data_IF_490743266602
#
_entry.id   IF_490743266602
#
_cell.length_a   1.000
_cell.length_b   1.000
_cell.length_c   1.000
_cell.angle_alpha   90.00
_cell.angle_beta   90.00
_cell.angle_gamma   90.00
#
_symmetry.space_group_name_H-M   'P 1'
#
loop_
_entity.id
_entity.type
_entity.pdbx_description
1 polymer ?
#
# COMPACT_ATOMS: atom_id res chain seq x y z
N UNK A 1 12.41 19.20 13.40
CA UNK A 1 11.83 19.59 14.11
C UNK A 1 10.29 19.56 13.72
N UNK A 2 9.32 19.04 15.26
CA UNK A 2 8.33 19.04 14.95
C UNK A 2 7.50 20.26 14.40
N UNK A 3 6.60 20.30 13.29
CA UNK A 3 5.85 21.48 12.61
C UNK A 3 4.80 21.80 13.50
N UNK A 4 4.99 21.87 14.86
CA UNK A 4 3.66 22.61 15.48
C UNK A 4 2.51 23.93 15.11
N UNK A 5 3.10 24.40 14.09
CA UNK A 5 2.08 24.99 13.45
C UNK A 5 1.11 24.49 12.43
N UNK A 6 1.58 23.14 12.29
CA UNK A 6 0.73 22.52 11.59
C UNK A 6 -0.60 21.41 12.37
N UNK A 7 0.25 21.24 13.35
CA UNK A 7 -0.53 20.83 14.36
C UNK A 7 -1.81 21.36 14.83
N UNK A 8 -1.23 23.06 15.35
CA UNK A 8 -2.09 23.86 15.38
C UNK A 8 -3.54 24.00 14.91
N UNK A 9 -3.22 23.87 12.82
CA UNK A 9 -3.64 24.18 12.18
C UNK A 9 -4.74 23.22 11.83
N UNK A 10 -4.31 21.54 12.12
CA UNK A 10 -4.76 20.89 12.01
C UNK A 10 -6.13 20.65 13.15
N UNK A 11 -5.50 20.76 14.68
CA UNK A 11 -6.70 20.64 15.64
C UNK A 11 -7.92 21.89 15.56
N UNK A 12 -7.39 22.66 15.04
CA UNK A 12 -8.15 24.12 14.72
C UNK A 12 -9.68 23.94 13.32
N UNK A 13 -9.21 23.06 12.38
CA UNK A 13 -9.80 22.54 11.27
C UNK A 13 -10.95 21.67 11.77
N UNK A 14 -10.15 20.30 12.17
CA UNK A 14 -11.05 18.99 12.18
C UNK A 14 -11.16 18.61 13.68
N UNK A 15 -10.99 19.33 15.00
CA UNK A 15 -10.77 19.22 16.36
C UNK A 15 -10.93 20.19 17.43
N UNK A 16 -11.45 20.90 16.91
CA UNK A 16 -11.66 22.49 17.85
C UNK A 16 -12.66 22.04 18.85
N UNK A 17 -13.66 21.16 18.80
CA UNK A 17 -14.50 20.73 19.80
C UNK A 17 -13.88 19.55 20.83
N UNK A 18 -12.84 19.17 20.62
CA UNK A 18 -12.62 17.52 21.05
C UNK A 18 -11.58 17.74 22.17
N UNK A 19 -11.34 16.85 23.16
CA UNK A 19 -10.17 16.96 24.51
C UNK A 19 -8.80 16.22 23.44
N UNK A 20 -7.82 17.14 24.34
CA UNK A 20 -6.74 16.61 24.12
C UNK A 20 -6.11 15.60 23.81
N UNK A 21 -6.71 14.29 24.80
CA UNK A 21 -6.54 13.25 24.89
C UNK A 21 -7.32 12.11 23.06
N UNK A 22 -9.08 13.02 22.98
CA UNK A 22 -9.46 13.01 22.23
C UNK A 22 -8.18 12.90 20.58
N UNK A 23 -8.12 14.26 20.49
CA UNK A 23 -6.94 14.62 19.36
C UNK A 23 -6.06 13.81 19.19
N UNK A 24 -5.26 12.97 20.45
CA UNK A 24 -4.27 12.41 20.45
C UNK A 24 -4.78 10.87 20.08
N UNK A 25 -5.72 10.37 20.18
CA UNK A 25 -5.97 9.17 19.88
C UNK A 25 -6.71 9.26 17.94
N UNK A 26 -7.06 10.21 17.77
CA UNK A 26 -7.62 10.56 16.25
C UNK A 26 -6.41 10.84 15.09
N UNK A 27 -5.59 11.62 15.86
CA UNK A 27 -4.37 11.60 14.99
C UNK A 27 -3.27 10.70 14.81
N UNK A 28 -3.28 9.47 15.95
CA UNK A 28 -2.33 8.75 15.63
C UNK A 28 -2.92 7.02 15.03
N UNK A 29 -4.96 7.75 15.18
CA UNK A 29 -5.48 6.23 14.34
C UNK A 29 -4.84 6.17 12.88
N UNK A 30 -4.43 4.82 12.60
CA UNK A 30 -4.36 4.35 11.53
C UNK A 30 -5.59 3.85 10.07
N UNK A 31 -6.19 5.11 9.85
CA UNK A 31 -7.60 5.42 9.28
C UNK A 31 -7.17 5.80 7.54
N UNK A 32 -6.10 6.44 7.70
CA UNK A 32 -5.76 6.80 5.68
C UNK A 32 -5.39 5.43 5.46
N UNK A 33 -6.21 5.61 4.23
CA UNK A 33 -5.86 4.05 2.77
C UNK A 33 -4.89 4.96 2.36
N UNK A 34 -3.46 4.37 2.41
CA UNK A 34 -2.09 4.40 1.38
C UNK A 34 -1.79 3.19 0.91
N UNK A 35 -0.85 3.43 -0.31
CA UNK A 35 -0.35 2.01 -0.93
C UNK A 35 1.18 1.82 -0.22
N UNK A 36 1.91 1.24 -0.57
CA UNK A 36 3.62 0.64 0.18
C UNK A 36 3.87 -0.09 -0.74
N UNK A 37 5.20 -0.32 -1.15
CA UNK A 37 5.52 -1.10 -2.17
C UNK A 37 5.44 -2.63 -1.57
N UNK A 38 5.29 -3.24 -3.06
CA UNK A 38 4.92 -4.64 -2.78
C UNK A 38 5.80 -5.14 -3.09
N UNK A 39 6.65 -6.22 -2.03
CA UNK A 39 7.85 -6.78 -2.32
C UNK A 39 7.49 -8.34 -3.38
N UNK A 40 8.35 -8.27 -4.61
CA UNK A 40 8.62 -9.36 -5.34
C UNK A 40 8.24 -10.65 -4.49
N UNK A 41 9.15 -10.98 -3.51
CA UNK A 41 9.05 -11.98 -2.73
C UNK A 41 7.49 -12.81 -2.60
N UNK A 42 6.76 -11.87 -1.70
CA UNK A 42 5.69 -12.04 -1.48
C UNK A 42 4.43 -12.36 -2.29
N UNK A 43 4.91 -11.41 -3.82
CA UNK A 43 3.88 -11.73 -4.79
C UNK A 43 4.26 -13.21 -5.21
N UNK A 44 5.65 -14.08 -5.01
CA UNK A 44 6.06 -15.23 -5.52
C UNK A 44 5.40 -16.52 -4.71
N UNK A 45 5.62 -15.85 -3.19
CA UNK A 45 4.93 -16.81 -2.55
C UNK A 45 3.70 -17.22 -2.84
N UNK A 46 2.54 -16.16 -2.98
CA UNK A 46 1.57 -16.10 -3.07
C UNK A 46 1.49 -16.68 -4.56
N UNK A 47 1.83 -16.61 -5.47
CA UNK A 47 1.19 -17.36 -6.59
C UNK A 47 1.85 -18.63 -6.75
N UNK A 48 2.99 -19.08 -6.02
CA UNK A 48 3.25 -20.66 -5.12
C UNK A 48 2.38 -21.33 -4.66
N UNK A 49 1.94 -20.83 -3.37
CA UNK A 49 0.76 -21.39 -2.59
C UNK A 49 -0.44 -21.49 -3.06
N UNK A 50 -0.86 -20.31 -4.17
CA UNK A 50 -1.84 -20.68 -4.85
C UNK A 50 -1.74 -21.84 -6.08
N UNK A 51 -0.60 -22.17 -6.53
CA UNK A 51 -0.45 -23.20 -7.60
C UNK A 51 -0.65 -22.56 -9.02
N UNK A 52 -0.78 -21.08 -9.40
CA UNK A 52 -0.88 -20.54 -10.17
C UNK A 52 0.46 -20.59 -10.78
N UNK A 53 1.66 -20.32 -10.20
CA UNK A 53 2.83 -20.11 -10.26
C UNK A 53 4.28 -20.73 -11.23
N UNK A 54 3.68 -21.77 -11.44
CA UNK A 54 4.14 -23.19 -12.83
C UNK A 54 3.68 -22.13 -14.04
N UNK A 55 2.80 -22.68 -13.93
CA UNK A 55 1.75 -22.18 -15.01
C UNK A 55 2.04 -20.85 -15.88
N UNK A 56 2.35 -19.69 -15.11
CA UNK A 56 2.72 -18.99 -15.44
C UNK A 56 4.03 -18.88 -15.83
N UNK A 57 5.26 -19.68 -15.28
CA UNK A 57 6.60 -19.72 -15.23
C UNK A 57 6.85 -20.59 -16.16
N UNK A 58 5.90 -21.62 -16.83
CA UNK A 58 6.46 -22.50 -17.86
C UNK A 58 5.41 -22.13 -19.41
N UNK A 59 5.36 -21.17 -19.19
CA UNK A 59 3.72 -20.51 -20.52
C UNK A 59 4.74 -19.67 -21.46
N UNK A 60 4.64 -20.17 -22.91
CA UNK A 60 4.98 -19.37 -23.75
C UNK A 60 3.85 -18.04 -24.40
N UNK A 61 3.01 -17.76 -23.41
CA UNK A 61 2.52 -16.56 -23.84
C UNK A 61 3.33 -15.03 -23.26
N UNK A 62 3.62 -14.22 -24.42
CA UNK A 62 4.10 -13.13 -23.64
C UNK A 62 4.11 -12.88 -22.57
N UNK A 63 2.85 -12.52 -22.36
CA UNK A 63 2.42 -11.39 -21.04
C UNK A 63 3.12 -12.25 -19.75
N UNK A 64 3.26 -13.45 -19.67
CA UNK A 64 3.52 -14.77 -19.19
C UNK A 64 4.97 -14.52 -18.80
N UNK A 65 5.82 -14.09 -20.00
CA UNK A 65 6.94 -13.87 -20.07
C UNK A 65 7.22 -12.83 -19.21
N UNK A 66 7.00 -11.61 -19.85
CA UNK A 66 7.11 -10.39 -19.42
C UNK A 66 6.78 -10.62 -17.75
N UNK A 67 5.63 -10.97 -17.28
CA UNK A 67 5.11 -11.23 -15.94
C UNK A 67 6.83 -11.65 -14.79
N UNK A 68 7.45 -12.90 -15.83
CA UNK A 68 8.29 -13.34 -14.96
C UNK A 68 9.38 -12.72 -14.90
N UNK A 69 10.22 -12.10 -16.10
CA UNK A 69 10.88 -11.58 -16.23
C UNK A 69 10.73 -9.56 -15.17
N UNK A 70 9.17 -9.33 -15.18
CA UNK A 70 9.26 -8.21 -14.20
C UNK A 70 9.60 -8.83 -12.48
N UNK A 71 8.98 -9.89 -12.22
CA UNK A 71 9.47 -10.38 -11.13
C UNK A 71 11.02 -10.76 -10.57
N UNK A 72 11.27 -10.91 -11.75
CA UNK A 72 13.06 -11.14 -11.70
C UNK A 72 13.89 -9.95 -11.62
N UNK A 73 13.03 -8.70 -12.20
CA UNK A 73 13.87 -7.63 -12.54
C UNK A 73 13.81 -6.71 -11.50
N UNK A 74 12.56 -7.15 -10.70
CA UNK A 74 12.34 -6.30 -9.67
C UNK A 74 12.13 -6.53 -8.01
N UNK A 75 12.98 -5.83 -7.54
CA UNK A 75 12.90 -6.35 -5.81
C UNK A 75 11.66 -6.11 -5.15
N UNK A 76 11.05 -4.61 -5.49
CA UNK A 76 9.76 -4.65 -5.00
C UNK A 76 8.78 -3.81 -6.49
N UNK A 77 7.68 -3.50 -6.44
CA UNK A 77 6.97 -2.50 -6.89
C UNK A 77 6.29 -1.85 -6.26
N UNK A 78 7.26 -0.64 -6.39
CA UNK A 78 6.55 0.69 -5.83
C UNK A 78 5.16 1.14 -6.37
N UNK A 79 4.30 0.54 -5.84
CA UNK A 79 2.76 1.35 -6.33
C UNK A 79 2.28 2.62 -5.98
N UNK A 80 2.97 3.28 -5.25
CA UNK A 80 3.01 4.49 -4.73
C UNK A 80 2.95 5.32 -5.89
N UNK A 81 3.70 5.34 -7.15
CA UNK A 81 3.66 5.58 -8.60
C UNK A 81 2.71 4.96 -8.98
N UNK A 82 2.08 6.13 -9.86
CA UNK A 82 1.27 5.60 -10.79
C UNK A 82 1.21 4.66 -12.17
N UNK A 83 2.77 5.52 -12.65
CA UNK A 83 3.25 3.75 -13.72
C UNK A 83 3.86 2.76 -13.34
N UNK A 84 4.55 2.38 -12.07
CA UNK A 84 4.75 1.31 -12.05
C UNK A 84 2.95 0.58 -11.14
N UNK A 85 2.09 0.83 -10.24
CA UNK A 85 0.93 0.60 -10.32
C UNK A 85 0.06 0.12 -11.92
N UNK A 86 0.22 1.01 -12.50
CA UNK A 86 -0.41 1.10 -14.30
C UNK A 86 -0.03 -0.22 -14.97
N UNK A 87 1.46 -0.61 -14.87
CA UNK A 87 2.17 -1.18 -15.52
C UNK A 87 1.77 -2.57 -15.04
N UNK A 88 1.94 -2.83 -13.32
CA UNK A 88 1.56 -3.80 -12.37
C UNK A 88 0.20 -4.38 -12.27
N UNK A 89 -0.66 -3.53 -12.92
CA UNK A 89 -2.42 -4.27 -13.05
C UNK A 89 -2.14 -4.61 -14.93
N UNK A 90 -1.72 -3.74 -15.70
CA UNK A 90 -1.84 -4.10 -17.26
C UNK A 90 -1.00 -5.83 -17.47
N UNK A 91 -0.05 -6.25 -16.31
CA UNK A 91 0.70 -7.09 -16.68
C UNK A 91 -0.87 -8.45 -16.02
N UNK A 92 -1.42 -7.74 -14.56
CA UNK A 92 -2.59 -9.00 -14.17
C UNK A 92 -3.36 -9.28 -15.17
N UNK A 93 -3.58 -7.95 -15.86
CA UNK A 93 -4.85 -8.34 -16.54
C UNK A 93 -4.54 -9.17 -18.17
N UNK A 94 -3.54 -9.04 -18.41
CA UNK A 94 -2.68 -9.71 -19.35
C UNK A 94 -3.21 -11.01 -19.10
N UNK A 95 -2.71 -11.81 -18.21
CA UNK A 95 -2.46 -12.88 -17.23
C UNK A 95 -3.50 -13.42 -17.20
N UNK A 96 -4.59 -13.08 -16.59
CA UNK A 96 -5.94 -12.68 -16.79
C UNK A 96 -6.71 -13.48 -17.97
N UNK A 97 -6.27 -12.68 -19.07
CA UNK A 97 -7.15 -12.61 -20.16
C UNK A 97 -6.05 -14.18 -21.01
N UNK A 98 -4.71 -14.41 -20.46
CA UNK A 98 -4.17 -15.55 -21.31
C UNK A 98 -4.65 -16.87 -20.78
N UNK A 99 -5.60 -16.82 -20.00
CA UNK A 99 -6.21 -18.10 -19.26
C UNK A 99 -5.56 -18.97 -18.99
N UNK A 100 -4.43 -19.20 -18.81
CA UNK A 100 -3.91 -20.28 -18.36
C UNK A 100 -4.33 -21.41 -17.49
N UNK A 101 -3.75 -22.64 -17.58
CA UNK A 101 -4.07 -23.58 -16.49
C UNK A 101 -2.81 -24.13 -15.24
N UNK A 102 -2.89 -23.86 -14.10
CA UNK A 102 -4.69 -23.25 -13.61
C UNK A 102 -4.18 -21.78 -13.59
N UNK A 103 -5.86 -20.99 -13.95
CA UNK A 103 -5.78 -19.86 -14.34
C UNK A 103 -5.50 -19.00 -13.09
N UNK A 104 -4.88 -17.90 -13.84
CA UNK A 104 -4.60 -16.77 -13.20
C UNK A 104 -5.91 -15.77 -13.25
N UNK A 105 -6.77 -15.60 -11.85
CA UNK A 105 -8.03 -14.80 -11.81
C UNK A 105 -7.91 -13.25 -11.32
N UNK A 106 -9.19 -12.57 -11.46
CA UNK A 106 -9.22 -11.46 -10.47
C UNK A 106 -9.22 -11.69 -9.24
N UNK A 107 -9.13 -12.63 -8.41
CA UNK A 107 -9.41 -13.06 -7.42
C UNK A 107 -7.77 -12.77 -6.69
N UNK A 108 -7.11 -13.61 -7.80
CA UNK A 108 -5.66 -13.34 -7.68
C UNK A 108 -4.69 -12.03 -7.94
N UNK A 109 -5.03 -11.03 -8.78
CA UNK A 109 -5.19 -10.00 -9.18
C UNK A 109 -5.46 -8.67 -7.84
N UNK A 110 -6.33 -8.92 -7.03
CA UNK A 110 -7.25 -8.79 -5.98
C UNK A 110 -6.27 -8.68 -5.04
N UNK A 111 -6.09 -9.65 -4.39
CA UNK A 111 -5.02 -10.29 -3.24
C UNK A 111 -3.51 -10.02 -3.64
N UNK A 112 -2.85 -9.89 -4.60
CA UNK A 112 -1.74 -9.11 -4.98
C UNK A 112 -1.70 -7.51 -4.89
N UNK A 113 -2.89 -6.76 -5.53
CA UNK A 113 -2.76 -5.57 -4.80
C UNK A 113 -3.47 -4.99 -3.70
N UNK A 114 -3.77 -5.88 -3.00
CA UNK A 114 -3.91 -5.89 -1.14
C UNK A 114 -2.98 -5.40 -0.84
N UNK A 115 -1.43 -6.90 -1.06
CA UNK A 115 -0.21 -6.81 -0.37
C UNK A 115 0.19 -5.20 -0.39
N UNK A 116 -0.27 -4.48 -1.16
CA UNK A 116 0.33 -3.02 -1.16
C UNK A 116 -0.93 -1.93 -0.47
N UNK A 117 -1.86 -2.39 0.44
CA UNK A 117 -2.88 -1.81 0.82
C UNK A 117 -2.02 -1.59 2.33
N UNK A 118 -2.17 -0.49 2.71
CA UNK A 118 -1.53 -0.12 4.33
C UNK A 118 -2.52 1.09 4.75
N UNK A 119 -2.87 1.17 6.08
CA UNK A 119 -3.53 1.92 6.78
C UNK A 119 -2.44 3.28 7.51
N UNK A 120 -2.31 4.35 7.33
CA UNK A 120 -1.55 5.00 7.90
C UNK A 120 -2.02 6.15 9.11
N UNK A 121 -1.74 6.85 9.73
CA UNK A 121 -2.26 8.34 10.54
C UNK A 121 -1.67 9.08 10.11
N UNK A 122 -2.28 10.38 10.59
CA UNK A 122 -2.19 11.30 10.21
C UNK A 122 -0.78 11.95 10.88
N UNK A 123 -0.39 11.58 11.99
CA UNK A 123 0.73 11.52 12.29
C UNK A 123 1.72 10.68 11.23
N UNK A 124 1.71 9.10 11.46
CA UNK A 124 2.86 8.92 10.09
C UNK A 124 3.19 10.08 9.01
N UNK A 125 1.63 10.44 8.39
CA UNK A 125 1.93 11.41 6.88
C UNK A 125 2.79 13.15 7.43
N UNK A 126 2.50 12.88 8.67
CA UNK A 126 3.57 14.80 8.95
C UNK A 126 4.01 14.80 10.37
N UNK A 127 4.43 13.94 10.71
CA UNK A 127 4.89 13.66 12.51
C UNK A 127 6.12 12.81 12.20
N UNK A 128 7.34 13.32 13.33
CA UNK A 128 8.31 12.29 13.13
C UNK A 128 7.82 11.37 14.73
N UNK A 129 6.60 9.94 14.25
CA UNK A 129 6.13 9.49 15.06
C UNK A 129 4.91 9.64 15.94
N UNK A 130 4.39 9.13 16.99
CA UNK A 130 2.99 9.58 17.81
C UNK A 130 3.01 11.06 18.36
N UNK A 131 2.16 11.47 17.72
CA UNK A 131 1.79 12.67 18.62
C UNK A 131 1.42 12.62 19.80
N UNK A 132 2.20 13.26 20.83
CA UNK A 132 2.28 13.26 21.94
C UNK A 132 0.98 14.22 22.74
N UNK A 133 0.55 13.47 23.58
CA UNK A 133 -0.56 14.75 24.33
C UNK A 133 -0.35 15.96 25.13
N UNK A 134 0.91 16.18 25.64
CA UNK A 134 1.60 17.34 26.14
C UNK A 134 2.10 18.20 24.57
N UNK A 135 2.19 17.72 23.48
CA UNK A 135 2.61 18.41 22.30
C UNK A 135 1.22 19.06 21.70
N UNK A 136 -0.24 18.57 21.91
CA UNK A 136 -1.55 19.00 21.86
C UNK A 136 -1.69 20.21 22.83
N UNK A 137 -1.34 20.13 24.28
CA UNK A 137 -1.83 20.79 24.87
C UNK A 137 -0.82 22.27 25.17
N UNK A 138 0.12 21.84 24.69
CA UNK A 138 1.26 23.06 24.12
C UNK A 138 1.16 23.91 23.00
N UNK A 139 0.24 23.78 21.90
CA UNK A 139 -0.53 24.44 21.20
C UNK A 139 -1.88 24.81 21.00
N UNK A 140 -2.43 24.62 22.12
CA UNK A 140 -4.34 24.74 22.73
C UNK A 140 -3.46 25.69 23.34
N UNK A 141 -2.83 25.82 24.59
CA UNK A 141 -2.00 27.03 25.48
C UNK A 141 -1.83 28.40 24.55
#
# INVERSE_FOLDING_TARGET
MPNYALLQAKIVADHAADTAEQISAALNAKTIATKQPISTADIKKYLLLNGVWLAIKTSANPVAVTAMDALALFEAFNVQESNVQAMLVQIMDGLIAANLTPAFTATHKAAVLAMGDTLVSWADQHWEGAVQLWQIKEVQA
#
